data_IF_469531455041
#
_entry.id   IF_469531455041
#
_cell.length_a   1.000
_cell.length_b   1.000
_cell.length_c   1.000
_cell.angle_alpha   90.00
_cell.angle_beta   90.00
_cell.angle_gamma   90.00
#
_symmetry.space_group_name_H-M   'P 1'
#
loop_
_entity.id
_entity.type
_entity.pdbx_description
1 polymer ?
#
# COMPACT_ATOMS: atom_id res chain seq x y z
N UNK A 1 -6.68 9.37 19.64
CA UNK A 1 -6.68 8.45 21.05
C UNK A 1 -7.04 9.65 22.21
N UNK A 2 -6.77 10.47 21.82
CA UNK A 2 -6.87 11.75 22.92
C UNK A 2 -8.53 12.00 23.11
N UNK A 3 -9.21 12.07 21.83
CA UNK A 3 -10.54 12.23 21.57
C UNK A 3 -11.11 11.07 22.17
N UNK A 4 -10.94 9.78 21.15
CA UNK A 4 -12.01 8.89 21.86
C UNK A 4 -11.70 8.55 23.07
N UNK A 5 -10.67 8.66 23.82
CA UNK A 5 -10.37 8.13 25.49
C UNK A 5 -11.28 8.87 26.31
N UNK A 6 -11.67 10.04 25.88
CA UNK A 6 -12.09 10.77 26.42
C UNK A 6 -13.60 10.77 26.48
N UNK A 7 -14.37 9.88 25.24
CA UNK A 7 -16.09 9.88 25.42
C UNK A 7 -16.17 8.44 25.44
N UNK A 8 -15.10 7.33 25.72
CA UNK A 8 -15.79 5.93 25.59
C UNK A 8 -14.89 5.16 26.67
N UNK A 9 -13.83 6.18 27.13
CA UNK A 9 -12.31 4.95 28.27
C UNK A 9 -11.58 5.01 27.74
N UNK A 10 -10.93 5.66 28.90
CA UNK A 10 -9.34 4.40 28.65
C UNK A 10 -9.37 2.79 28.14
N UNK A 11 -10.42 2.01 28.54
CA UNK A 11 -10.74 0.54 28.50
C UNK A 11 -10.39 0.12 27.31
N UNK A 12 -10.66 0.58 26.28
CA UNK A 12 -10.46 0.01 24.80
C UNK A 12 -8.99 -0.48 24.93
N UNK A 13 -7.81 -0.07 25.34
CA UNK A 13 -6.28 -0.27 25.04
C UNK A 13 -5.80 -2.12 25.29
N UNK A 14 -6.60 -2.58 25.97
CA UNK A 14 -6.57 -3.97 25.98
C UNK A 14 -7.64 -4.84 25.02
N UNK A 15 -8.56 -4.26 24.78
CA UNK A 15 -10.01 -5.15 23.71
C UNK A 15 -9.44 -5.94 22.91
N UNK A 16 -9.31 -7.14 22.74
CA UNK A 16 -8.96 -7.78 21.20
C UNK A 16 -10.22 -7.69 20.19
N UNK A 17 -9.00 -7.30 18.90
CA UNK A 17 -9.25 -7.23 17.73
C UNK A 17 -8.90 -8.87 17.36
N UNK A 18 -10.26 -9.22 16.70
CA UNK A 18 -10.23 -10.31 16.06
C UNK A 18 -9.57 -9.99 14.67
N UNK A 19 -8.51 -10.14 14.29
CA UNK A 19 -7.70 -10.15 13.23
C UNK A 19 -7.27 -11.31 12.67
N UNK A 20 -6.80 -12.08 11.30
CA UNK A 20 -6.51 -13.55 10.91
C UNK A 20 -7.24 -14.35 10.75
N UNK A 21 -8.29 -13.84 10.13
CA UNK A 21 -9.36 -14.85 9.36
C UNK A 21 -8.59 -15.18 8.07
N UNK A 22 -8.02 -16.41 7.28
CA UNK A 22 -7.46 -16.57 6.84
C UNK A 22 -9.06 -18.40 6.73
N UNK A 23 -9.23 -18.26 5.37
CA UNK A 23 -9.80 -19.00 4.78
C UNK A 23 -9.24 -20.13 3.74
N UNK A 24 -9.05 -20.82 4.40
CA UNK A 24 -8.19 -21.96 3.96
C UNK A 24 -9.42 -23.12 3.67
N UNK A 25 -9.29 -23.68 2.34
CA UNK A 25 -10.07 -24.91 1.79
C UNK A 25 -11.91 -25.13 2.66
N UNK A 26 -12.79 -24.16 2.85
CA UNK A 26 -13.93 -24.26 2.59
C UNK A 26 -13.41 -24.76 4.74
N UNK A 27 -12.69 -24.37 5.48
CA UNK A 27 -13.18 -24.92 6.95
C UNK A 27 -12.72 -23.36 7.20
N UNK A 28 -13.06 -22.88 9.02
CA UNK A 28 -12.45 -21.48 9.55
C UNK A 28 -11.54 -22.29 9.99
N UNK A 29 -10.53 -22.13 9.94
CA UNK A 29 -9.24 -22.51 10.72
C UNK A 29 -8.78 -21.28 11.76
N UNK A 30 -10.04 -21.74 12.73
CA UNK A 30 -9.42 -20.59 14.18
C UNK A 30 -8.42 -20.72 15.54
N UNK A 31 -6.83 -21.49 14.74
CA UNK A 31 -5.97 -21.34 15.02
C UNK A 31 -5.15 -20.50 15.13
N UNK A 32 -5.01 -19.65 14.32
CA UNK A 32 -4.29 -18.90 14.23
C UNK A 32 -5.24 -17.32 14.45
N UNK A 33 -6.48 -17.48 15.58
CA UNK A 33 -6.88 -15.96 16.22
C UNK A 33 -5.47 -15.58 17.17
N UNK A 34 -4.49 -14.78 16.80
CA UNK A 34 -3.70 -13.87 17.05
C UNK A 34 -4.84 -12.71 17.80
N UNK A 35 -5.01 -12.81 18.95
CA UNK A 35 -5.71 -12.00 19.63
C UNK A 35 -4.37 -10.97 20.02
N UNK A 36 -4.49 -9.87 18.88
CA UNK A 36 -3.12 -9.22 19.01
C UNK A 36 -3.99 -7.49 19.87
N UNK A 37 -3.53 -7.37 21.12
CA UNK A 37 -3.90 -5.95 21.32
C UNK A 37 -3.79 -5.11 20.54
N UNK A 38 -4.77 -4.27 20.95
CA UNK A 38 -5.45 -2.98 19.87
C UNK A 38 -4.08 -2.65 19.28
N UNK A 39 -3.32 -2.29 20.56
CA UNK A 39 -2.27 -1.14 20.04
C UNK A 39 -1.10 -1.79 19.07
N UNK A 40 -0.57 -3.39 19.00
CA UNK A 40 0.06 -3.78 18.05
C UNK A 40 -0.32 -4.00 16.42
N UNK A 41 -2.08 -3.80 16.91
CA UNK A 41 -2.46 -3.96 14.90
C UNK A 41 -2.84 -2.57 15.01
N UNK A 42 -2.66 -1.33 15.17
CA UNK A 42 -2.55 -0.27 14.97
C UNK A 42 -1.57 0.14 14.67
N UNK A 43 0.06 0.00 15.53
CA UNK A 43 1.28 -0.49 15.02
C UNK A 43 1.41 -0.99 13.93
N UNK A 44 1.03 -2.47 13.23
CA UNK A 44 1.24 -2.97 12.35
C UNK A 44 0.26 -2.45 11.10
N UNK A 45 -1.18 -1.79 10.75
CA UNK A 45 -1.42 -0.64 10.25
C UNK A 45 -0.78 0.44 9.58
N UNK A 46 -0.40 1.05 10.79
CA UNK A 46 0.23 2.08 10.51
C UNK A 46 1.58 2.34 9.66
N UNK A 47 2.20 0.95 10.40
CA UNK A 47 3.45 0.65 9.83
C UNK A 47 3.84 0.66 8.16
N UNK A 48 2.37 -0.69 7.94
CA UNK A 48 2.19 -0.73 6.98
C UNK A 48 2.11 0.28 5.55
N UNK A 49 1.26 1.20 6.04
CA UNK A 49 0.04 2.59 5.60
C UNK A 49 1.39 3.34 5.46
N UNK A 50 2.47 3.74 6.65
CA UNK A 50 3.44 4.64 6.19
C UNK A 50 4.29 3.78 5.18
N UNK A 51 5.05 3.01 5.04
CA UNK A 51 5.49 2.45 3.96
C UNK A 51 4.93 2.94 2.50
N UNK A 52 3.47 2.56 2.65
CA UNK A 52 2.74 2.55 1.08
C UNK A 52 3.05 4.27 0.80
N UNK A 53 2.94 5.14 2.02
CA UNK A 53 2.85 6.69 2.04
C UNK A 53 4.42 7.07 1.12
N UNK A 54 5.36 6.55 1.80
CA UNK A 54 6.61 6.31 1.27
C UNK A 54 7.17 6.07 -0.58
N UNK A 55 6.25 5.38 -0.76
CA UNK A 55 6.50 4.34 -1.98
C UNK A 55 5.68 5.21 -2.96
N UNK A 56 4.54 6.00 -2.68
CA UNK A 56 3.76 6.87 -3.59
C UNK A 56 4.38 8.18 -3.37
N UNK A 57 5.36 8.46 -2.10
CA UNK A 57 5.63 9.91 -1.94
C UNK A 57 7.04 10.22 -3.42
N UNK A 58 7.20 8.68 -3.17
CA UNK A 58 8.57 8.54 -4.21
C UNK A 58 8.61 8.63 -5.77
N UNK A 59 7.09 7.73 -6.27
CA UNK A 59 6.75 8.06 -7.71
C UNK A 59 6.36 8.74 -7.57
N UNK A 60 5.42 10.07 -6.50
CA UNK A 60 5.12 11.40 -6.89
C UNK A 60 6.27 12.48 -7.23
N UNK A 61 7.49 12.06 -6.40
CA UNK A 61 8.80 13.06 -6.55
C UNK A 61 8.91 12.91 -8.12
N UNK A 62 9.19 11.59 -8.58
CA UNK A 62 9.57 10.81 -9.71
C UNK A 62 9.20 12.09 -10.60
N UNK A 63 7.14 11.45 -10.86
CA UNK A 63 6.36 12.33 -11.61
C UNK A 63 6.53 13.73 -11.85
N UNK A 64 6.70 14.44 -10.41
CA UNK A 64 6.91 15.61 -10.35
C UNK A 64 8.73 16.41 -11.35
N UNK A 65 9.59 15.70 -11.13
CA UNK A 65 10.63 15.91 -11.83
C UNK A 65 10.56 15.79 -13.90
N UNK A 66 9.83 14.71 -13.96
CA UNK A 66 9.55 14.42 -15.27
C UNK A 66 8.54 15.54 -15.70
N UNK A 67 7.89 16.11 -14.85
CA UNK A 67 6.67 16.78 -15.65
C UNK A 67 6.82 18.35 -14.89
N UNK A 68 7.08 19.03 -16.36
CA UNK A 68 7.18 20.68 -15.92
C UNK A 68 6.17 21.22 -14.88
N UNK A 69 4.84 20.83 -15.31
CA UNK A 69 3.70 21.40 -14.40
C UNK A 69 3.15 20.98 -13.65
N UNK A 70 2.97 21.46 -12.20
CA UNK A 70 2.07 20.44 -11.20
C UNK A 70 1.08 19.99 -11.04
N UNK A 71 0.31 20.81 -11.78
CA UNK A 71 -1.38 20.72 -12.19
C UNK A 71 -0.78 19.31 -12.49
N UNK A 72 -0.43 18.80 -13.92
CA UNK A 72 -0.16 18.08 -14.36
C UNK A 72 0.23 16.86 -13.55
N UNK A 73 1.33 16.87 -12.86
CA UNK A 73 1.83 16.20 -12.17
C UNK A 73 0.67 15.34 -11.02
N UNK A 74 0.13 16.11 -10.38
CA UNK A 74 -1.27 15.97 -9.49
C UNK A 74 -2.07 15.01 -10.32
N UNK A 75 -2.29 15.74 -11.49
CA UNK A 75 -3.66 15.19 -11.91
C UNK A 75 -2.51 13.43 -12.39
N UNK A 76 -1.78 13.04 -13.08
CA UNK A 76 -1.25 11.96 -12.97
C UNK A 76 -1.21 10.56 -12.12
N UNK A 77 -0.58 11.50 -10.77
CA UNK A 77 -0.92 11.00 -9.90
C UNK A 77 -2.53 10.35 -9.16
N UNK A 78 -2.94 11.27 -9.61
CA UNK A 78 -4.58 10.95 -8.81
C UNK A 78 -5.61 9.93 -10.06
N UNK A 79 -5.31 10.50 -11.39
CA UNK A 79 -5.70 9.43 -12.00
C UNK A 79 -4.97 7.99 -11.93
N UNK A 80 -3.58 8.20 -11.60
CA UNK A 80 -3.25 6.48 -11.61
C UNK A 80 -3.57 5.62 -10.35
N UNK A 81 -3.82 6.08 -9.14
CA UNK A 81 -4.49 5.91 -8.00
C UNK A 81 -5.62 5.45 -8.15
N UNK A 82 -6.88 6.43 -9.12
CA UNK A 82 -7.68 5.96 -9.23
C UNK A 82 -7.59 4.53 -10.22
N UNK A 83 -7.28 4.74 -11.27
CA UNK A 83 -7.03 3.71 -12.13
C UNK A 83 -6.58 2.22 -11.70
N UNK A 84 -5.66 2.35 -10.91
CA UNK A 84 -5.26 1.08 -9.69
C UNK A 84 -6.68 0.12 -9.41
N UNK A 85 -7.28 0.51 -8.87
CA UNK A 85 -8.66 0.02 -8.75
C UNK A 85 -9.36 -0.19 -9.54
N UNK A 86 -9.47 0.18 -10.55
CA UNK A 86 -10.33 -0.49 -11.91
C UNK A 86 -9.48 -1.35 -12.60
N UNK A 87 -7.80 -1.20 -12.55
CA UNK A 87 -7.49 -2.34 -13.27
C UNK A 87 -7.36 -3.63 -12.67
N UNK A 88 -7.99 -3.42 -10.90
CA UNK A 88 -7.92 -4.71 -10.05
C UNK A 88 -9.35 -5.83 -10.38
N UNK A 89 -10.41 -4.83 -10.83
CA UNK A 89 -11.29 -5.44 -10.87
C UNK A 89 -11.65 -5.99 -12.09
N UNK A 90 -10.73 -5.47 -13.29
CA UNK A 90 -10.79 -5.79 -14.96
C UNK A 90 -10.12 -6.72 -15.55
N UNK A 91 -8.60 -6.03 -14.89
CA UNK A 91 -7.44 -6.81 -15.87
C UNK A 91 -6.93 -8.04 -14.75
N UNK A 92 -7.97 -8.85 -13.47
CA UNK A 92 -7.19 -9.51 -12.84
C UNK A 92 -6.65 -10.46 -13.34
N UNK A 93 -6.90 -11.70 -14.50
CA UNK A 93 -6.56 -12.51 -15.60
C UNK A 93 -5.23 -12.11 -16.13
N UNK A 94 -4.92 -10.77 -15.69
CA UNK A 94 -3.32 -10.08 -16.83
C UNK A 94 -2.23 -10.61 -15.69
N UNK A 95 -1.19 -11.19 -16.40
CA UNK A 95 0.12 -11.75 -15.12
C UNK A 95 0.72 -10.42 -15.26
N UNK A 96 0.42 -9.24 -15.37
CA UNK A 96 1.51 -7.93 -15.68
C UNK A 96 0.52 -7.10 -14.09
N UNK A 97 -0.69 -7.17 -14.17
CA UNK A 97 -1.07 -6.12 -13.64
C UNK A 97 -0.68 -6.70 -11.67
N UNK A 98 -0.61 -7.37 -11.66
CA UNK A 98 0.38 -7.36 -10.29
C UNK A 98 1.66 -6.81 -10.07
N UNK A 99 2.21 -6.65 -11.22
CA UNK A 99 3.71 -5.88 -10.85
C UNK A 99 2.99 -4.48 -11.27
N UNK A 100 1.85 -3.99 -11.31
CA UNK A 100 1.89 -2.36 -11.18
C UNK A 100 1.88 -2.10 -9.89
N UNK A 101 2.63 -0.62 -9.54
CA UNK A 101 2.56 -0.46 -7.88
C UNK A 101 0.84 0.20 -7.37
N UNK A 102 0.66 0.71 -8.28
CA UNK A 102 -1.04 0.84 -7.75
C UNK A 102 -1.84 -0.16 -7.28
N UNK A 103 -1.63 -1.18 -7.74
CA UNK A 103 -2.66 -2.44 -7.69
C UNK A 103 -1.90 -3.02 -6.18
N UNK A 104 -0.51 -2.89 -5.68
CA UNK A 104 0.12 -3.38 -4.67
C UNK A 104 -0.19 -2.37 -3.65
N UNK A 105 -0.69 -1.27 -3.60
CA UNK A 105 -0.99 -0.22 -2.30
C UNK A 105 -1.36 -0.88 -1.17
N UNK A 106 -2.27 -1.66 -1.32
CA UNK A 106 -3.37 -2.03 -0.46
C UNK A 106 -3.00 -3.39 0.56
N UNK A 107 -1.31 -2.71 1.17
CA UNK A 107 -0.95 -4.20 1.80
C UNK A 107 -1.68 -4.42 3.45
N UNK A 108 -2.77 -3.14 3.95
CA UNK A 108 -3.30 -3.55 5.19
C UNK A 108 -4.01 -4.52 4.75
N UNK A 109 -4.68 -4.74 3.29
CA UNK A 109 -6.03 -5.53 3.10
C UNK A 109 -5.62 -7.59 3.64
N UNK A 110 -3.91 -7.71 3.59
CA UNK A 110 -3.45 -9.02 3.61
C UNK A 110 -3.59 -9.20 4.98
N UNK A 111 -3.77 -8.13 6.10
CA UNK A 111 -3.93 -8.41 7.59
C UNK A 111 -4.67 -8.62 8.04
N UNK A 112 -6.42 -8.19 7.14
CA UNK A 112 -7.60 -8.76 7.55
C UNK A 112 -8.19 -10.08 6.57
N UNK A 113 -6.80 -10.56 6.28
CA UNK A 113 -7.43 -11.53 5.45
C UNK A 113 -8.35 -11.94 4.36
N UNK A 114 -8.74 -10.41 3.66
CA UNK A 114 -9.25 -10.63 3.02
C UNK A 114 -9.06 -11.05 1.83
N UNK A 115 -10.24 -11.21 0.76
CA UNK A 115 -10.10 -11.70 -0.56
C UNK A 115 -9.58 -11.11 -1.95
N UNK A 116 -8.31 -11.25 -2.32
CA UNK A 116 -7.28 -10.91 -2.95
C UNK A 116 -7.92 -11.48 -4.65
N UNK A 117 -8.53 -10.25 -5.63
CA UNK A 117 -8.92 -9.89 -6.40
C UNK A 117 -8.34 -10.96 -7.72
N UNK A 118 -6.94 -10.96 -7.57
CA UNK A 118 -5.98 -11.44 -8.53
C UNK A 118 -5.14 -12.50 -7.93
N UNK A 119 -5.00 -13.36 -8.35
CA UNK A 119 -4.37 -14.74 -8.38
C UNK A 119 -3.05 -14.92 -7.97
N UNK A 120 -2.30 -15.46 -7.32
CA UNK A 120 -0.84 -15.86 -6.54
C UNK A 120 -0.10 -14.55 -6.30
N UNK A 121 -1.15 -12.99 -5.40
CA UNK A 121 -0.59 -12.41 -5.05
C UNK A 121 -0.87 -12.26 -3.64
N UNK A 122 0.68 -12.06 -2.73
CA UNK A 122 0.90 -11.91 -1.31
C UNK A 122 1.40 -10.71 -0.57
N UNK A 123 1.49 -10.67 0.36
CA UNK A 123 1.79 -9.68 0.83
C UNK A 123 3.86 -9.33 0.37
N UNK A 124 4.47 -10.53 0.95
CA UNK A 124 5.68 -10.30 0.63
C UNK A 124 6.00 -9.77 -1.04
N UNK A 125 5.43 -10.31 -2.10
CA UNK A 125 5.71 -10.03 -3.42
C UNK A 125 5.30 -8.55 -3.52
N UNK A 126 4.14 -8.24 -2.60
CA UNK A 126 3.82 -6.93 -2.92
C UNK A 126 4.58 -5.67 -2.21
N UNK A 127 5.45 -5.94 -1.14
CA UNK A 127 6.32 -5.59 -0.36
C UNK A 127 7.76 -5.63 -1.66
N UNK A 128 7.78 -6.59 -1.64
CA UNK A 128 9.38 -6.37 -2.92
C UNK A 128 9.00 -5.55 -4.41
N UNK A 129 7.88 -5.55 -4.68
CA UNK A 129 7.13 -4.93 -6.64
C UNK A 129 7.28 -3.36 -5.78
N UNK A 130 6.73 -3.07 -4.94
CA UNK A 130 6.55 -2.14 -3.99
C UNK A 130 8.15 -1.17 -3.87
N UNK A 131 9.02 -1.87 -3.52
CA UNK A 131 10.50 -1.63 -3.34
C UNK A 131 10.80 -1.29 -4.35
N UNK A 132 10.95 -2.39 -5.15
CA UNK A 132 11.55 -1.97 -7.08
C UNK A 132 11.20 -0.83 -7.59
N UNK A 133 9.85 -0.43 -7.17
CA UNK A 133 9.63 0.99 -8.12
C UNK A 133 9.77 1.99 -7.14
N UNK A 134 10.09 2.61 -6.17
CA UNK A 134 10.74 2.84 -5.35
C UNK A 134 12.27 2.93 -5.38
N UNK A 135 12.87 2.09 -5.68
CA UNK A 135 13.92 1.86 -6.41
C UNK A 135 14.47 2.66 -7.43
N UNK A 136 13.48 1.94 -8.26
CA UNK A 136 13.48 2.79 -10.12
C UNK A 136 12.69 4.11 -9.85
N UNK A 137 12.02 4.65 -9.08
CA UNK A 137 11.62 5.77 -9.31
C UNK A 137 12.75 7.04 -8.68
N UNK A 138 13.49 6.38 -7.75
CA UNK A 138 14.56 7.53 -7.23
C UNK A 138 15.83 7.15 -7.95
N UNK A 139 15.77 5.66 -8.73
CA UNK A 139 17.36 6.26 -9.24
C UNK A 139 16.83 7.30 -11.02
N UNK A 140 15.20 7.09 -11.54
CA UNK A 140 15.24 7.91 -12.60
C UNK A 140 14.79 9.15 -12.73
N UNK A 141 14.71 9.93 -11.35
CA UNK A 141 14.57 10.91 -10.84
C UNK A 141 16.14 11.82 -10.62
N UNK A 142 17.20 10.80 -10.16
CA UNK A 142 18.72 11.31 -9.99
C UNK A 142 19.38 11.48 -11.52
N UNK A 143 18.65 10.15 -12.40
CA UNK A 143 19.55 10.12 -14.10
C UNK A 143 19.03 11.71 -14.54
N UNK A 144 17.38 11.91 -14.28
CA UNK A 144 16.90 12.95 -15.14
C UNK A 144 17.34 14.18 -14.19
N UNK A 145 17.51 14.69 -13.27
CA UNK A 145 18.44 15.76 -12.48
C UNK A 145 19.75 15.86 -13.50
N UNK A 146 20.72 15.14 -13.31
CA UNK A 146 21.62 15.18 -13.83
C UNK A 146 22.01 15.32 -15.29
N UNK A 147 21.02 15.01 -15.88
CA UNK A 147 20.73 15.42 -17.36
C UNK A 147 20.45 17.14 -17.06
N UNK A 148 19.84 17.65 -16.32
CA UNK A 148 18.93 18.91 -16.27
C UNK A 148 20.20 19.82 -15.55
N UNK A 149 21.10 19.28 -14.59
CA UNK A 149 21.88 20.28 -13.92
C UNK A 149 23.23 20.55 -15.57
N UNK A 150 23.42 20.06 -16.54
CA UNK A 150 24.44 19.77 -17.32
C UNK A 150 24.05 20.59 -18.52
N UNK A 151 22.59 21.07 -18.41
CA UNK A 151 21.82 21.55 -19.61
C UNK A 151 21.72 23.28 -19.60
N UNK A 152 21.97 23.63 -18.06
CA UNK A 152 21.69 25.23 -18.08
C UNK A 152 23.17 25.65 -17.68
#
# INVERSE_FOLDING_TARGET
MIISGLFFGLGGWLAPVATGFKLVAGKLDTSAVLNVPQWRYTLMVYSLAYFVSVVVGSISFMISILVKSTAASIGIIMSTLVAGNFISYFLSDWKITRYMFMVNLRLTDYLSGSFQPIEGMTMLFSITVLLGWTIASILVSFVYFTKQDILV
#
